data_IF_569126606837
#
_entry.id   IF_569126606837
#
_cell.length_a   1.000
_cell.length_b   1.000
_cell.length_c   1.000
_cell.angle_alpha   90.00
_cell.angle_beta   90.00
_cell.angle_gamma   90.00
#
_symmetry.space_group_name_H-M   'P 1'
#
loop_
_entity.id
_entity.type
_entity.pdbx_description
1 polymer ?
#
# COMPACT_ATOMS: atom_id res chain seq x y z
N UNK A 1 8.58 19.15 -6.69
CA UNK A 1 7.53 19.52 -6.94
C UNK A 1 6.44 19.69 -6.23
N UNK A 2 5.22 20.60 -6.11
CA UNK A 2 4.24 21.26 -5.68
C UNK A 2 3.24 20.06 -5.87
N UNK A 3 1.74 20.25 -5.09
CA UNK A 3 1.02 19.13 -5.21
C UNK A 3 0.58 19.19 -6.32
N UNK A 4 0.26 20.37 -6.97
CA UNK A 4 -0.71 20.56 -8.33
C UNK A 4 0.22 20.07 -9.38
N UNK A 5 1.59 20.02 -9.46
CA UNK A 5 2.38 19.49 -10.46
C UNK A 5 1.99 18.06 -10.46
N UNK A 6 2.08 17.58 -9.17
CA UNK A 6 1.62 15.82 -8.65
C UNK A 6 0.49 15.64 -9.19
N UNK A 7 -0.16 16.17 -8.93
CA UNK A 7 -1.55 16.05 -9.46
C UNK A 7 -1.56 16.12 -11.47
N UNK A 8 -1.02 16.58 -11.68
CA UNK A 8 -1.22 17.13 -13.34
C UNK A 8 -0.04 15.57 -13.50
N UNK A 9 1.07 15.40 -13.31
CA UNK A 9 2.00 14.67 -13.63
C UNK A 9 1.50 13.24 -13.40
N UNK A 10 0.91 13.16 -12.44
CA UNK A 10 0.29 11.42 -12.60
C UNK A 10 -0.68 11.44 -12.85
N UNK A 11 -1.58 12.17 -13.70
CA UNK A 11 -2.79 12.18 -14.22
C UNK A 11 -4.16 11.89 -13.18
N UNK A 12 -3.70 12.54 -11.74
CA UNK A 12 -4.93 12.32 -11.06
C UNK A 12 -5.30 13.45 -10.71
N UNK A 13 -5.60 14.69 -11.60
CA UNK A 13 -5.64 15.96 -11.79
C UNK A 13 -7.60 15.85 -12.17
N UNK A 14 -8.22 15.35 -11.37
CA UNK A 14 -9.73 14.69 -12.36
C UNK A 14 -10.71 15.17 -10.96
N UNK A 15 -12.01 15.48 -11.49
CA UNK A 15 -12.88 15.92 -10.14
C UNK A 15 -13.27 14.21 -10.38
N UNK A 16 -14.50 13.91 -9.18
CA UNK A 16 -15.59 12.30 -9.34
C UNK A 16 -16.84 13.16 -8.69
N UNK A 17 -17.85 12.50 -9.58
CA UNK A 17 -19.15 12.99 -8.78
C UNK A 17 -19.55 11.41 -9.07
N UNK A 18 -20.77 11.84 -8.03
CA UNK A 18 -21.79 10.85 -8.13
C UNK A 18 -22.80 10.71 -9.44
N UNK A 19 -23.07 9.93 -9.50
CA UNK A 19 -24.04 9.31 -10.85
C UNK A 19 -25.34 8.46 -10.50
N UNK A 20 -26.44 8.68 -10.71
CA UNK A 20 -27.37 7.94 -10.59
C UNK A 20 -27.55 6.53 -11.56
N UNK A 21 -27.75 5.68 -11.06
CA UNK A 21 -27.84 4.21 -11.91
C UNK A 21 -28.82 3.87 -12.26
N UNK A 22 -29.21 3.68 -13.71
CA UNK A 22 -30.44 2.51 -14.00
C UNK A 22 -30.11 1.31 -14.76
N UNK A 23 -31.14 0.59 -14.53
CA UNK A 23 -31.04 -1.01 -15.35
C UNK A 23 -31.97 -0.60 -16.61
N UNK A 24 -31.36 -1.73 -17.82
CA UNK A 24 -32.38 -2.27 -18.42
C UNK A 24 -33.58 -2.97 -17.95
N UNK A 25 -34.56 -3.07 -17.92
CA UNK A 25 -35.85 -4.35 -17.76
C UNK A 25 -35.27 -5.32 -18.94
N UNK A 26 -35.70 -6.32 -18.44
CA UNK A 26 -35.57 -8.00 -19.42
C UNK A 26 -36.06 -7.20 -21.24
N UNK A 27 -37.66 -6.44 -20.36
CA UNK A 27 -38.01 -6.18 -22.12
C UNK A 27 -37.52 -5.09 -22.85
N UNK A 28 -37.10 -3.96 -21.85
CA UNK A 28 -36.59 -3.05 -22.50
C UNK A 28 -35.30 -3.71 -24.02
N UNK A 29 -34.81 -4.21 -22.83
CA UNK A 29 -33.66 -4.77 -23.77
C UNK A 29 -33.69 -5.55 -24.87
N UNK A 30 -34.76 -6.27 -24.91
CA UNK A 30 -35.24 -7.89 -25.64
C UNK A 30 -35.62 -6.39 -26.70
N UNK A 31 -35.91 -5.25 -26.62
CA UNK A 31 -36.64 -3.85 -28.06
C UNK A 31 -35.09 -3.51 -28.53
N UNK A 32 -34.32 -3.13 -27.77
CA UNK A 32 -33.47 -2.93 -28.11
C UNK A 32 -32.53 -3.41 -29.12
N UNK A 33 -32.40 -4.98 -28.46
CA UNK A 33 -31.78 -5.56 -29.13
C UNK A 33 -32.74 -6.22 -30.67
N UNK A 34 -33.53 -6.14 -30.42
CA UNK A 34 -34.63 -6.35 -31.96
C UNK A 34 -34.19 -5.38 -32.56
N UNK A 35 -33.58 -4.24 -32.16
CA UNK A 35 -33.38 -2.72 -32.96
C UNK A 35 -35.07 -2.22 -33.61
N UNK A 36 -35.72 -2.15 -32.38
CA UNK A 36 -37.31 -1.87 -32.34
C UNK A 36 -37.03 -0.24 -32.03
N UNK A 37 -37.58 1.08 -33.01
CA UNK A 37 -37.51 2.14 -32.90
C UNK A 37 -38.32 2.81 -31.26
N UNK A 38 -37.78 3.24 -30.49
CA UNK A 38 -38.27 3.05 -29.54
C UNK A 38 -37.92 4.69 -29.24
N UNK A 39 -39.29 5.26 -29.07
CA UNK A 39 -38.99 6.89 -28.63
C UNK A 39 -38.35 7.10 -27.07
N UNK A 40 -37.32 8.24 -27.42
CA UNK A 40 -36.35 8.87 -26.40
C UNK A 40 -37.21 8.81 -24.91
N UNK A 41 -38.53 9.18 -24.95
CA UNK A 41 -39.33 9.35 -23.85
C UNK A 41 -39.89 8.30 -23.25
N UNK A 42 -40.11 7.09 -23.85
CA UNK A 42 -40.87 5.66 -23.60
C UNK A 42 -39.59 5.02 -23.41
N UNK A 43 -38.13 5.33 -23.97
CA UNK A 43 -37.03 4.82 -23.14
C UNK A 43 -37.05 4.90 -21.83
N UNK A 44 -36.56 6.13 -21.42
CA UNK A 44 -36.36 7.40 -19.87
C UNK A 44 -37.30 6.70 -18.98
N UNK A 45 -38.64 6.28 -19.54
CA UNK A 45 -39.87 5.68 -18.78
C UNK A 45 -39.30 4.37 -18.40
N UNK A 46 -38.94 3.64 -18.98
CA UNK A 46 -38.72 2.45 -19.23
C UNK A 46 -37.43 2.07 -18.14
N UNK A 47 -36.51 2.88 -18.12
CA UNK A 47 -35.52 3.07 -16.73
C UNK A 47 -35.73 2.62 -15.88
N UNK A 48 -35.32 1.72 -15.07
CA UNK A 48 -35.35 1.73 -13.41
C UNK A 48 -34.50 2.04 -12.62
N UNK A 49 -34.85 2.79 -11.83
CA UNK A 49 -33.29 3.52 -11.05
C UNK A 49 -32.86 2.60 -10.06
N UNK A 50 -31.39 2.24 -9.59
CA UNK A 50 -31.18 0.93 -8.81
C UNK A 50 -31.22 1.83 -7.47
N UNK A 51 -32.24 1.72 -6.38
CA UNK A 51 -32.23 2.54 -5.26
C UNK A 51 -31.17 2.55 -4.40
N UNK A 52 -30.74 2.95 -3.39
CA UNK A 52 -29.57 3.04 -2.86
C UNK A 52 -27.57 3.24 -3.30
N UNK A 53 -27.92 2.94 -4.19
CA UNK A 53 -26.68 2.88 -4.99
C UNK A 53 -26.41 4.36 -6.01
N UNK A 54 -25.21 4.44 -6.09
CA UNK A 54 -24.57 5.43 -6.94
C UNK A 54 -23.31 4.80 -7.74
N UNK A 55 -22.64 5.02 -8.69
CA UNK A 55 -21.95 5.48 -9.67
C UNK A 55 -20.58 6.59 -8.80
N UNK A 56 -19.69 6.33 -8.89
CA UNK A 56 -18.70 7.18 -8.89
C UNK A 56 -18.02 7.55 -10.02
N UNK A 57 -17.84 8.47 -10.57
CA UNK A 57 -17.89 8.71 -12.02
C UNK A 57 -16.94 9.85 -12.23
N UNK A 58 -15.67 9.01 -13.27
CA UNK A 58 -14.79 10.52 -13.33
C UNK A 58 -14.89 10.97 -14.47
N UNK A 59 -14.59 12.80 -14.23
CA UNK A 59 -15.50 13.57 -15.20
C UNK A 59 -14.85 14.16 -16.40
N UNK A 60 -13.87 14.07 -16.56
CA UNK A 60 -13.07 14.18 -17.61
C UNK A 60 -12.69 13.15 -18.53
N UNK A 61 -13.30 11.58 -18.79
CA UNK A 61 -13.53 10.68 -19.20
C UNK A 61 -14.70 10.10 -19.05
N UNK A 62 -15.64 10.27 -18.35
CA UNK A 62 -17.01 9.71 -18.01
C UNK A 62 -16.64 7.99 -17.22
N UNK A 63 -15.59 7.73 -17.05
CA UNK A 63 -15.60 6.42 -16.69
C UNK A 63 -15.97 6.38 -15.11
N UNK A 64 -16.86 4.84 -14.91
CA UNK A 64 -17.19 4.27 -13.78
C UNK A 64 -16.19 3.95 -12.95
N UNK A 65 -15.36 4.75 -11.99
CA UNK A 65 -14.46 4.76 -11.33
C UNK A 65 -14.76 3.25 -10.35
N UNK A 66 -16.18 3.43 -9.58
CA UNK A 66 -17.02 2.46 -8.44
C UNK A 66 -18.43 2.41 -8.62
N UNK A 67 -19.03 1.29 -8.02
CA UNK A 67 -20.58 1.69 -7.61
C UNK A 67 -20.30 1.65 -6.02
N UNK A 68 -20.82 2.76 -5.24
CA UNK A 68 -21.12 2.67 -3.75
C UNK A 68 -22.84 3.19 -3.34
N UNK A 69 -22.54 2.99 -2.11
CA UNK A 69 -23.46 3.52 -1.16
C UNK A 69 -24.11 4.88 -1.60
N UNK A 70 -25.43 5.33 -1.40
CA UNK A 70 -25.64 6.78 -1.33
C UNK A 70 -25.22 7.69 -0.08
N UNK A 71 -24.67 7.14 1.05
CA UNK A 71 -23.87 7.48 2.00
C UNK A 71 -22.54 7.69 1.87
N UNK A 72 -22.31 7.16 0.82
CA UNK A 72 -20.54 7.49 0.27
C UNK A 72 -20.29 8.78 0.22
N UNK A 73 -18.80 9.18 1.16
CA UNK A 73 -19.26 10.31 0.91
C UNK A 73 -17.42 10.48 -0.39
N UNK A 74 -17.53 11.32 -1.74
CA UNK A 74 -16.75 11.31 -1.66
C UNK A 74 -15.62 12.39 -1.45
N UNK A 75 -14.43 11.97 -1.41
CA UNK A 75 -13.32 12.84 -1.25
C UNK A 75 -12.63 13.21 -2.55
N UNK A 76 -12.01 14.59 -3.26
CA UNK A 76 -11.38 15.08 -3.94
C UNK A 76 -10.40 14.50 -3.80
N UNK A 77 -8.94 14.22 -5.37
CA UNK A 77 -7.82 14.24 -4.85
C UNK A 77 -7.14 15.42 -4.44
N UNK A 78 -7.83 16.56 -4.92
CA UNK A 78 -7.08 17.80 -4.45
C UNK A 78 -6.71 17.56 -2.47
N UNK A 79 -8.04 17.50 -2.33
CA UNK A 79 -8.84 17.66 -0.71
C UNK A 79 -7.93 16.32 0.00
N UNK A 80 -7.27 15.50 -0.72
CA UNK A 80 -6.67 14.51 -0.29
C UNK A 80 -5.15 14.86 -0.08
N UNK A 81 -4.85 15.45 -1.24
CA UNK A 81 -3.23 15.84 -1.28
C UNK A 81 -3.13 17.42 -0.65
N UNK A 82 -3.95 17.76 -0.20
CA UNK A 82 -3.77 19.33 0.15
C UNK A 82 -3.70 18.98 1.65
N UNK A 83 -3.56 17.69 2.35
CA UNK A 83 -2.77 17.63 3.50
C UNK A 83 -1.08 17.21 3.30
N UNK A 84 -0.65 16.88 1.78
CA UNK A 84 0.53 16.79 1.96
C UNK A 84 1.05 18.24 1.88
N UNK A 85 0.30 19.09 1.58
CA UNK A 85 0.84 20.41 1.35
C UNK A 85 0.85 20.94 2.25
N UNK A 86 0.01 20.54 3.27
CA UNK A 86 0.58 21.42 4.71
C UNK A 86 1.90 21.01 5.19
N UNK A 87 1.70 19.60 5.45
CA UNK A 87 3.03 19.27 6.00
C UNK A 87 4.17 19.25 4.93
N UNK A 88 4.53 19.66 4.00
CA UNK A 88 5.64 20.23 2.95
C UNK A 88 5.88 21.86 3.19
N UNK A 89 4.65 22.77 3.55
CA UNK A 89 5.16 24.31 3.96
C UNK A 89 5.32 24.72 5.26
N UNK A 90 5.11 23.24 6.13
CA UNK A 90 5.95 23.85 7.60
C UNK A 90 6.95 24.35 7.56
N UNK A 91 7.63 25.76 8.24
CA UNK A 91 9.05 26.12 8.62
C UNK A 91 9.64 24.96 9.51
N UNK A 92 9.47 23.74 9.54
CA UNK A 92 9.98 22.82 10.61
C UNK A 92 11.16 22.14 9.54
N UNK A 93 12.07 21.75 10.74
CA UNK A 93 13.64 20.91 10.16
C UNK A 93 13.67 19.79 9.82
N UNK A 94 12.39 19.05 9.86
CA UNK A 94 12.00 17.49 8.84
C UNK A 94 10.69 18.37 8.35
N UNK A 95 10.54 19.00 7.22
CA UNK A 95 9.36 19.75 6.31
C UNK A 95 9.86 18.18 5.15
N UNK A 96 8.50 17.52 5.19
CA UNK A 96 8.90 16.38 4.16
C UNK A 96 8.90 17.11 2.66
N UNK A 97 9.22 16.51 1.77
CA UNK A 97 9.82 16.76 -0.04
C UNK A 97 8.35 16.13 -1.02
N UNK A 98 7.72 16.68 -1.54
CA UNK A 98 6.56 15.68 -2.50
C UNK A 98 7.79 14.84 -3.28
N UNK A 99 7.78 13.27 -3.64
CA UNK A 99 8.81 13.10 -4.28
C UNK A 99 8.28 12.26 -5.34
N UNK A 100 6.57 11.31 -5.20
CA UNK A 100 5.98 10.69 -6.07
C UNK A 100 4.65 11.12 -6.02
N UNK A 101 3.63 10.62 -7.15
CA UNK A 101 2.61 10.68 -7.41
C UNK A 101 1.83 10.15 -8.24
N UNK A 102 0.78 9.22 -8.38
CA UNK A 102 0.61 7.94 -9.13
C UNK A 102 -1.24 7.60 -9.20
N UNK A 103 -2.10 7.37 -10.10
CA UNK A 103 -3.04 6.64 -10.09
C UNK A 103 -2.93 5.26 -10.51
N UNK A 104 -3.87 4.00 -9.69
CA UNK A 104 -4.27 2.76 -9.93
C UNK A 104 -5.49 2.65 -10.42
N UNK A 105 -5.44 1.09 -11.45
CA UNK A 105 -7.05 0.91 -12.09
C UNK A 105 -7.77 2.01 -12.22
N UNK A 106 -7.27 2.51 -13.70
CA UNK A 106 -7.38 3.53 -14.18
C UNK A 106 -7.98 4.97 -13.13
N UNK A 107 -7.62 5.14 -11.98
CA UNK A 107 -7.66 6.26 -11.28
C UNK A 107 -9.12 5.82 -9.99
N UNK A 108 -8.89 4.87 -9.87
CA UNK A 108 -9.74 3.98 -8.52
C UNK A 108 -9.01 4.44 -7.55
N UNK A 109 -8.11 4.35 -7.45
CA UNK A 109 -7.08 4.64 -6.24
C UNK A 109 -5.75 5.82 -6.44
N UNK A 110 -5.48 6.58 -6.49
CA UNK A 110 -4.64 7.78 -6.55
C UNK A 110 -3.91 7.83 -5.34
N UNK A 111 -2.46 8.04 -4.96
CA UNK A 111 -1.70 8.32 -3.73
C UNK A 111 -0.53 9.28 -4.23
N UNK A 112 -0.07 10.08 -2.96
CA UNK A 112 1.53 10.85 -3.16
C UNK A 112 1.86 10.76 -2.04
N UNK A 113 3.38 10.61 -2.57
CA UNK A 113 4.02 10.43 -1.62
C UNK A 113 5.01 11.80 -1.36
N UNK A 114 5.67 11.99 0.10
CA UNK A 114 6.77 12.97 0.46
C UNK A 114 7.30 12.16 1.02
N UNK A 115 8.70 12.53 1.41
CA UNK A 115 10.22 11.66 1.78
C UNK A 115 10.54 12.90 2.96
N UNK A 116 10.87 12.33 4.16
CA UNK A 116 11.33 12.88 5.40
C UNK A 116 12.53 13.67 4.64
N UNK A 117 13.44 14.64 5.06
CA UNK A 117 14.81 15.09 4.49
C UNK A 117 15.58 13.85 5.25
N UNK A 118 15.57 14.09 6.76
CA UNK A 118 16.07 12.82 7.77
C UNK A 118 16.38 11.60 7.39
N UNK A 119 17.48 10.84 7.49
CA UNK A 119 17.73 9.71 7.12
C UNK A 119 18.00 8.60 8.11
N UNK A 120 18.18 7.46 8.50
CA UNK A 120 18.41 6.50 9.80
C UNK A 120 19.23 6.00 9.65
N UNK A 121 20.86 5.84 9.82
CA UNK A 121 21.65 4.81 9.49
C UNK A 121 21.37 3.69 10.50
N UNK A 122 21.45 2.81 10.12
CA UNK A 122 20.97 1.49 10.45
C UNK A 122 22.59 0.38 11.63
N UNK A 123 22.28 0.14 12.54
CA UNK A 123 23.27 -0.37 12.85
C UNK A 123 24.74 -0.30 12.31
N UNK A 124 25.03 1.42 13.02
CA UNK A 124 25.86 2.03 12.54
C UNK A 124 26.97 1.75 11.25
N UNK A 125 26.10 1.38 10.32
CA UNK A 125 26.32 1.20 8.51
C UNK A 125 26.32 2.29 7.95
N UNK A 126 27.09 3.44 7.71
CA UNK A 126 26.71 4.72 6.97
C UNK A 126 26.30 3.96 5.42
N UNK A 127 26.41 2.76 4.38
CA UNK A 127 25.93 1.93 3.68
C UNK A 127 24.29 1.98 4.03
N UNK A 128 23.51 1.52 4.85
CA UNK A 128 22.56 0.93 5.43
C UNK A 128 21.63 2.14 6.11
N UNK A 129 20.90 2.77 4.89
CA UNK A 129 20.00 4.27 5.66
C UNK A 129 18.80 3.79 4.73
N UNK A 130 17.84 4.34 5.89
CA UNK A 130 16.32 4.11 5.78
C UNK A 130 15.95 6.08 5.79
N UNK A 131 15.25 5.97 4.70
CA UNK A 131 14.52 7.34 5.16
C UNK A 131 12.86 6.86 5.09
N UNK A 132 12.21 7.61 5.97
CA UNK A 132 10.88 7.94 6.16
C UNK A 132 10.02 8.43 4.83
N UNK A 133 8.97 7.85 4.71
CA UNK A 133 8.12 9.01 3.55
C UNK A 133 6.53 8.87 4.62
N UNK A 134 6.00 9.72 3.88
CA UNK A 134 4.57 9.84 4.57
C UNK A 134 3.96 9.30 3.13
N UNK A 135 2.94 8.27 2.55
CA UNK A 135 2.09 8.69 1.68
C UNK A 135 0.71 8.99 2.15
N UNK A 136 -0.13 9.18 1.03
CA UNK A 136 -1.13 10.00 1.27
C UNK A 136 -2.09 8.96 -0.11
N UNK A 137 -3.04 8.24 0.52
CA UNK A 137 -4.16 7.44 -0.77
C UNK A 137 -5.40 7.24 -0.43
N UNK A 138 -5.92 7.89 -1.57
CA UNK A 138 -7.46 7.87 -1.88
C UNK A 138 -8.26 6.91 -2.66
N UNK A 139 -9.15 6.58 -2.60
CA UNK A 139 -10.18 5.74 -3.55
C UNK A 139 -11.31 6.30 -3.68
N UNK A 140 -12.12 5.94 -4.80
CA UNK A 140 -12.82 5.94 -5.39
C UNK A 140 -13.81 5.04 -5.34
N UNK A 141 -13.61 3.83 -5.40
CA UNK A 141 -14.44 2.62 -5.94
C UNK A 141 -14.78 1.70 -4.51
N UNK A 142 -14.68 2.59 -3.51
CA UNK A 142 -15.28 1.83 -1.98
C UNK A 142 -14.32 1.14 -1.51
N UNK A 143 -13.15 0.49 -2.05
CA UNK A 143 -12.35 -0.23 -1.58
C UNK A 143 -11.66 0.00 -0.55
N UNK A 144 -11.27 1.48 -0.04
CA UNK A 144 -10.42 2.15 0.35
C UNK A 144 -11.07 3.24 1.58
N UNK A 145 -10.63 3.37 2.59
CA UNK A 145 -10.43 4.74 3.08
C UNK A 145 -9.13 5.74 2.53
N UNK A 146 -9.73 7.30 2.56
CA UNK A 146 -8.49 7.60 2.71
C UNK A 146 -7.40 7.46 3.76
N UNK A 147 -5.73 7.43 2.84
CA UNK A 147 -5.17 7.07 4.04
C UNK A 147 -4.13 7.69 4.41
N UNK A 148 -3.13 7.92 5.77
CA UNK A 148 -1.65 8.85 5.49
C UNK A 148 -1.39 7.58 6.30
N UNK A 149 0.11 7.16 5.44
CA UNK A 149 0.50 6.16 6.36
C UNK A 149 2.27 6.54 6.52
N UNK A 150 2.78 6.78 7.59
CA UNK A 150 3.93 6.62 7.28
C UNK A 150 5.31 5.04 7.26
N UNK A 151 6.03 5.49 5.90
CA UNK A 151 6.20 4.36 5.99
C UNK A 151 8.01 4.14 5.52
N UNK A 152 9.05 3.33 5.70
CA UNK A 152 10.21 3.41 5.61
C UNK A 152 10.79 2.89 4.60
N UNK A 153 11.90 3.46 4.07
CA UNK A 153 11.90 3.06 2.67
C UNK A 153 13.71 2.97 2.86
N UNK A 154 14.03 1.51 2.43
CA UNK A 154 15.21 1.56 2.76
C UNK A 154 16.45 2.37 1.03
N UNK A 155 16.98 3.21 1.10
CA UNK A 155 17.87 4.75 0.15
C UNK A 155 18.43 2.92 -0.57
N UNK A 156 19.05 2.28 -0.79
CA UNK A 156 20.14 1.65 -1.05
C UNK A 156 19.25 0.82 -2.53
N UNK A 157 18.03 0.37 -2.07
CA UNK A 157 17.41 -0.82 -2.89
C UNK A 157 16.08 -0.30 -3.12
N UNK A 158 15.89 0.92 -1.99
CA UNK A 158 14.23 1.34 -2.48
C UNK A 158 13.14 0.57 -2.08
N UNK A 159 13.56 -0.23 -1.79
CA UNK A 159 12.30 -1.19 -0.73
C UNK A 159 11.82 -0.51 0.64
N UNK A 160 10.56 -0.58 0.38
CA UNK A 160 9.47 0.00 1.26
C UNK A 160 9.49 -1.23 2.46
N UNK A 161 9.78 -0.85 3.26
CA UNK A 161 9.62 -1.89 4.82
C UNK A 161 8.43 -1.54 5.41
N UNK A 162 7.33 -2.21 4.95
CA UNK A 162 6.04 -1.80 5.53
C UNK A 162 6.09 -3.11 6.73
N UNK A 163 6.97 -2.88 7.65
CA UNK A 163 6.34 -3.02 9.04
C UNK A 163 5.49 -2.22 10.05
N UNK A 164 4.84 -3.01 10.61
CA UNK A 164 3.62 -2.36 11.35
C UNK A 164 4.24 -3.03 12.90
N UNK A 165 4.13 -1.40 13.91
CA UNK A 165 4.34 -1.97 15.25
C UNK A 165 3.41 -1.76 15.82
N UNK A 166 3.24 -2.45 17.02
CA UNK A 166 2.07 -2.69 18.04
C UNK A 166 1.61 -1.14 18.75
N UNK A 167 2.83 -0.36 18.80
CA UNK A 167 2.48 0.59 19.70
C UNK A 167 2.09 2.27 18.93
N UNK A 168 3.20 2.10 17.53
CA UNK A 168 3.00 3.05 16.57
C UNK A 168 2.43 2.57 15.56
N UNK A 169 0.94 3.03 15.43
CA UNK A 169 0.21 3.30 14.30
C UNK A 169 0.46 3.97 13.15
N UNK A 170 1.15 4.12 12.70
CA UNK A 170 1.87 4.97 11.87
C UNK A 170 0.99 5.31 10.64
N UNK A 171 -0.04 5.16 10.47
CA UNK A 171 -1.42 4.94 9.63
C UNK A 171 -2.98 5.72 10.36
N UNK A 172 -3.16 6.64 9.92
CA UNK A 172 -4.26 7.48 9.96
C UNK A 172 -5.45 7.34 8.38
N UNK A 173 -6.50 6.71 9.31
CA UNK A 173 -8.06 6.40 8.67
C UNK A 173 -8.91 7.14 8.25
N UNK A 174 -9.90 7.97 7.55
CA UNK A 174 -11.10 8.58 6.89
C UNK A 174 -11.50 7.91 6.09
N UNK A 175 -12.89 7.18 6.82
CA UNK A 175 -13.91 6.56 6.59
C UNK A 175 -14.37 7.45 5.52
N UNK A 176 -14.63 7.16 4.02
CA UNK A 176 -15.58 7.69 2.81
C UNK A 176 -17.30 7.72 3.81
N UNK A 177 -17.16 8.44 4.36
CA UNK A 177 -18.87 8.63 5.04
C UNK A 177 -19.47 9.81 4.85
N UNK A 178 -21.10 10.12 5.11
CA UNK A 178 -21.62 11.10 4.58
C UNK A 178 -20.83 12.85 4.70
N UNK A 179 -20.56 12.65 5.67
CA UNK A 179 -19.58 13.52 7.08
C UNK A 179 -17.40 13.90 6.61
N UNK A 180 -17.45 12.88 5.61
CA UNK A 180 -15.96 12.77 5.61
C UNK A 180 -14.89 14.35 5.08
N UNK A 181 -16.17 15.00 4.29
CA UNK A 181 -14.88 16.17 3.48
C UNK A 181 -15.78 17.02 5.11
N UNK A 182 -16.53 17.13 5.71
CA UNK A 182 -16.18 18.01 7.16
C UNK A 182 -15.26 17.82 7.90
N UNK A 183 -15.17 16.42 7.90
CA UNK A 183 -13.82 15.84 8.64
C UNK A 183 -12.56 16.36 8.45
N UNK A 184 -12.61 16.15 7.01
CA UNK A 184 -10.99 16.79 6.42
C UNK A 184 -10.86 18.13 6.52
N UNK A 185 -12.37 18.97 6.05
CA UNK A 185 -12.43 20.70 6.43
C UNK A 185 -11.85 21.04 8.04
N UNK A 186 -12.57 20.12 9.04
CA UNK A 186 -12.05 20.40 10.82
C UNK A 186 -10.16 20.22 10.35
N UNK A 187 -9.77 19.33 9.72
CA UNK A 187 -8.42 18.86 9.78
C UNK A 187 -7.83 20.43 9.51
N UNK A 188 -8.32 20.63 7.95
CA UNK A 188 -7.77 22.11 7.21
C UNK A 188 -7.89 23.27 8.19
N UNK A 189 -9.35 23.49 9.15
CA UNK A 189 -9.37 24.45 10.17
C UNK A 189 -8.29 24.27 11.84
N UNK A 190 -8.14 22.73 12.00
CA UNK A 190 -7.12 22.81 13.33
C UNK A 190 -5.41 22.45 12.50
N UNK A 191 -5.17 22.76 11.67
CA UNK A 191 -4.40 22.28 10.40
C UNK A 191 -2.85 22.61 11.62
N UNK A 192 -2.26 23.24 12.23
CA UNK A 192 -1.23 22.80 13.13
C UNK A 192 -1.21 21.97 14.13
N UNK A 193 -2.27 21.74 14.71
CA UNK A 193 -2.45 20.55 15.94
C UNK A 193 -2.19 18.86 15.08
N UNK A 194 -2.92 18.91 13.85
CA UNK A 194 -2.41 17.71 13.30
C UNK A 194 -1.38 17.26 12.50
N UNK A 195 -0.85 18.39 11.75
CA UNK A 195 0.40 18.48 11.03
C UNK A 195 1.52 18.34 11.87
N UNK A 196 1.40 18.90 13.34
CA UNK A 196 2.33 18.54 14.51
C UNK A 196 1.93 16.90 15.06
N UNK A 197 0.46 16.40 14.96
CA UNK A 197 0.76 14.76 15.40
C UNK A 197 1.12 14.39 14.36
N UNK A 198 0.86 14.46 12.97
CA UNK A 198 1.67 13.17 11.97
C UNK A 198 2.87 13.62 12.24
N UNK A 199 3.67 14.56 11.98
CA UNK A 199 5.12 14.84 12.51
C UNK A 199 5.81 14.28 13.93
N UNK A 200 5.00 14.01 15.02
CA UNK A 200 5.49 13.18 16.27
C UNK A 200 4.89 12.11 15.85
N UNK A 201 4.49 12.15 15.42
CA UNK A 201 4.39 9.93 15.05
C UNK A 201 4.95 9.78 13.83
N UNK A 202 5.62 10.61 13.26
CA UNK A 202 6.95 10.23 12.34
C UNK A 202 7.82 10.08 13.35
N UNK A 203 8.34 10.46 14.12
CA UNK A 203 9.71 10.84 15.28
C UNK A 203 9.61 9.86 15.66
N UNK A 204 8.74 9.45 16.89
CA UNK A 204 8.04 7.91 17.33
C UNK A 204 8.61 7.22 16.59
N UNK A 205 7.85 7.00 15.07
CA UNK A 205 8.00 5.70 13.74
C UNK A 205 9.37 5.12 13.99
N UNK A 206 10.29 6.66 13.84
CA UNK A 206 11.52 6.81 13.08
C UNK A 206 12.36 6.27 14.47
N UNK A 207 12.59 6.06 15.74
CA UNK A 207 13.13 5.78 16.99
C UNK A 207 12.64 4.37 16.86
N UNK A 208 11.56 3.98 16.92
CA UNK A 208 10.92 2.31 17.13
C UNK A 208 11.43 2.09 16.02
N UNK A 209 11.35 2.02 14.88
CA UNK A 209 11.44 1.39 13.75
C UNK A 209 13.21 1.06 13.56
N UNK A 210 14.18 2.33 14.02
CA UNK A 210 15.34 2.21 13.86
C UNK A 210 15.86 0.88 15.15
N UNK A 211 15.20 0.95 16.71
CA UNK A 211 15.50 -0.02 17.21
C UNK A 211 14.89 -1.39 16.86
N UNK A 212 13.67 -1.31 15.84
CA UNK A 212 13.48 -2.87 15.59
C UNK A 212 14.72 -3.17 14.25
N UNK A 213 14.97 -2.34 13.48
CA UNK A 213 16.01 -2.75 12.52
C UNK A 213 17.68 -3.12 13.05
N UNK A 214 17.70 -2.33 13.95
CA UNK A 214 18.94 -3.04 14.59
C UNK A 214 18.80 -4.01 15.70
N UNK A 215 17.58 -4.43 16.14
CA UNK A 215 17.36 -5.54 16.68
C UNK A 215 17.70 -6.63 15.69
N UNK A 216 16.57 -6.74 14.83
CA UNK A 216 17.17 -7.79 13.44
C UNK A 216 18.22 -7.78 12.74
N UNK A 217 18.97 -7.02 12.66
CA UNK A 217 20.53 -6.58 12.42
C UNK A 217 21.57 -7.32 13.37
N UNK A 218 21.41 -7.51 14.46
CA UNK A 218 21.93 -8.33 15.69
C UNK A 218 21.41 -9.56 15.79
N UNK A 219 20.03 -10.33 14.87
CA UNK A 219 19.89 -11.65 15.33
C UNK A 219 20.43 -12.42 14.28
N UNK A 220 22.06 -13.28 14.89
CA UNK A 220 22.57 -14.21 13.68
C UNK A 220 21.68 -15.35 13.46
N UNK A 221 21.60 -15.78 11.80
CA UNK A 221 20.57 -16.65 11.79
C UNK A 221 21.66 -17.68 11.00
N UNK A 222 21.55 -19.18 11.29
CA UNK A 222 21.68 -20.14 10.04
C UNK A 222 20.81 -20.40 8.94
N UNK A 223 21.72 -20.64 7.94
CA UNK A 223 20.46 -20.88 6.77
C UNK A 223 19.47 -21.64 6.75
N UNK A 224 19.69 -22.49 7.54
CA UNK A 224 18.28 -23.63 8.24
C UNK A 224 17.31 -22.84 9.12
N UNK A 225 17.70 -21.82 9.74
CA UNK A 225 16.89 -20.79 10.34
C UNK A 225 16.10 -20.00 9.63
N UNK A 226 16.83 -19.81 9.00
CA UNK A 226 16.23 -18.55 7.79
C UNK A 226 15.16 -19.35 7.32
N UNK A 227 15.74 -20.54 6.43
CA UNK A 227 14.81 -21.19 5.73
C UNK A 227 13.13 -21.42 6.67
N UNK A 228 13.57 -22.56 7.62
CA UNK A 228 12.51 -22.19 8.26
C UNK A 228 11.28 -21.18 9.08
N UNK A 229 12.42 -20.13 8.88
CA UNK A 229 11.15 -18.73 9.44
C UNK A 229 10.63 -18.44 8.01
N UNK A 230 11.03 -18.50 6.82
CA UNK A 230 10.60 -17.76 5.07
C UNK A 230 9.83 -19.01 5.33
N UNK A 231 9.66 -20.56 5.29
CA UNK A 231 8.45 -21.54 4.88
C UNK A 231 7.50 -21.59 5.99
N UNK A 232 7.55 -20.76 7.28
CA UNK A 232 6.78 -20.97 8.13
C UNK A 232 5.52 -19.64 7.89
N UNK A 233 6.78 -18.24 7.39
CA UNK A 233 5.92 -17.23 6.72
C UNK A 233 5.32 -16.96 5.62
N UNK A 234 5.69 -17.64 4.69
CA UNK A 234 5.15 -17.68 3.37
C UNK A 234 4.23 -18.83 2.78
N UNK A 235 4.51 -19.87 3.39
CA UNK A 235 3.86 -21.03 2.91
C UNK A 235 2.59 -21.48 3.71
N UNK A 236 1.63 -22.47 3.26
CA UNK A 236 0.82 -22.72 4.44
C UNK A 236 0.76 -23.55 5.49
N UNK A 237 0.06 -23.57 6.04
CA UNK A 237 0.61 -24.67 7.79
C UNK A 237 0.47 -26.14 7.22
N UNK A 238 0.25 -26.51 6.39
CA UNK A 238 0.30 -28.00 6.04
C UNK A 238 1.34 -28.07 5.53
N UNK A 239 2.18 -27.23 4.65
CA UNK A 239 3.78 -27.37 3.54
C UNK A 239 4.22 -26.93 4.87
N UNK A 240 4.47 -26.20 6.13
CA UNK A 240 5.03 -26.59 6.87
C UNK A 240 5.35 -27.42 8.01
N UNK A 241 3.97 -28.44 8.06
CA UNK A 241 4.53 -29.18 9.03
C UNK A 241 4.61 -30.68 7.96
N UNK A 242 4.68 -30.95 6.91
CA UNK A 242 5.55 -31.58 6.06
C UNK A 242 6.90 -31.52 6.00
N UNK A 243 7.22 -30.00 5.83
CA UNK A 243 8.58 -29.44 6.18
C UNK A 243 9.64 -29.92 6.84
N UNK A 244 8.52 -29.92 8.54
CA UNK A 244 9.10 -30.16 10.28
C UNK A 244 9.12 -31.58 10.06
N UNK A 245 7.99 -32.36 9.37
CA UNK A 245 8.74 -33.80 9.25
C UNK A 245 9.49 -34.07 8.16
N UNK A 246 9.81 -33.62 7.49
CA UNK A 246 10.96 -34.15 6.08
C UNK A 246 12.37 -33.52 7.61
N UNK A 247 12.57 -33.56 8.48
CA UNK A 247 13.48 -32.86 8.84
C UNK A 247 14.41 -31.48 8.55
N UNK A 248 13.18 -30.84 8.38
CA UNK A 248 13.43 -28.96 7.91
C UNK A 248 13.97 -29.15 6.74
N UNK A 249 13.61 -29.68 5.79
CA UNK A 249 13.89 -29.57 4.23
C UNK A 249 12.32 -29.58 3.42
N UNK A 250 13.03 -28.78 2.58
CA UNK A 250 12.23 -28.40 1.44
C UNK A 250 12.30 -29.26 0.23
N UNK A 251 13.44 -30.43 0.38
CA UNK A 251 13.65 -31.88 -0.44
C UNK A 251 12.50 -32.46 0.19
N UNK A 252 11.20 -32.40 -0.59
CA UNK A 252 9.87 -33.60 0.25
C UNK A 252 8.81 -33.52 -1.35
N UNK A 253 9.10 -34.69 -1.66
CA UNK A 253 7.93 -34.86 -3.28
C UNK A 253 6.65 -34.10 -2.96
N UNK A 254 6.14 -34.20 -1.76
CA UNK A 254 4.89 -34.11 -1.58
C UNK A 254 4.83 -32.48 -1.55
N UNK A 255 6.18 -31.78 -1.32
CA UNK A 255 6.25 -30.12 -1.17
C UNK A 255 6.00 -29.78 -2.89
N UNK A 256 5.29 -28.81 -3.05
CA UNK A 256 5.31 -28.04 -4.62
C UNK A 256 6.48 -27.73 -5.28
N UNK A 257 6.84 -27.63 -6.46
CA UNK A 257 8.08 -27.04 -6.70
C UNK A 257 7.52 -25.40 -7.05
N UNK A 258 6.64 -24.94 -7.03
CA UNK A 258 6.47 -23.77 -6.66
C UNK A 258 6.57 -23.08 -5.55
N UNK A 259 5.84 -24.18 -4.46
CA UNK A 259 6.64 -23.62 -3.15
C UNK A 259 7.91 -23.57 -2.48
N UNK A 260 8.77 -24.45 -3.43
CA UNK A 260 10.43 -24.74 -3.39
C UNK A 260 11.29 -23.41 -3.95
N UNK A 261 10.31 -23.44 -5.20
CA UNK A 261 11.24 -21.93 -5.80
C UNK A 261 10.51 -20.45 -5.29
N UNK A 262 9.58 -20.24 -4.62
CA UNK A 262 9.38 -19.55 -3.85
C UNK A 262 10.20 -18.96 -2.68
N UNK A 263 10.81 -20.07 -1.83
CA UNK A 263 11.99 -20.21 -0.81
C UNK A 263 13.05 -19.73 -1.66
N UNK A 264 13.87 -20.53 -2.68
CA UNK A 264 14.92 -20.52 -3.26
C UNK A 264 15.25 -18.92 -3.95
N UNK A 265 13.88 -18.23 -4.55
CA UNK A 265 14.00 -17.07 -5.21
C UNK A 265 14.04 -16.18 -4.02
N UNK A 266 13.62 -16.25 -2.61
CA UNK A 266 13.94 -14.64 -1.75
C UNK A 266 15.49 -15.17 -1.65
N UNK A 267 15.81 -16.55 -1.43
CA UNK A 267 17.77 -16.36 -1.10
C UNK A 267 18.09 -16.06 -1.93
N UNK A 268 18.13 -16.32 -3.35
CA UNK A 268 18.81 -15.43 -4.59
C UNK A 268 18.80 -14.07 -4.61
N UNK A 269 17.37 -13.55 -4.05
CA UNK A 269 17.12 -11.98 -3.73
C UNK A 269 17.68 -11.23 -2.68
N UNK A 270 17.89 -12.50 -1.37
CA UNK A 270 18.90 -12.05 0.15
C UNK A 270 20.40 -11.78 -0.93
N UNK A 271 20.78 -12.30 -2.38
CA UNK A 271 22.13 -12.69 -2.11
C UNK A 271 22.68 -11.32 -3.43
N UNK A 272 21.80 -11.65 -3.93
CA UNK A 272 22.14 -10.65 -5.61
C UNK A 272 20.91 -9.76 -5.90
N UNK A 273 20.35 -9.43 -5.22
CA UNK A 273 19.00 -8.47 -5.10
C UNK A 273 20.07 -7.24 -5.09
N UNK A 274 19.17 -5.83 -5.70
CA UNK A 274 19.64 -4.97 -5.39
C UNK A 274 20.00 -4.02 -4.28
N UNK A 275 21.10 -3.51 -4.34
CA UNK A 275 21.68 -3.20 -2.93
C UNK A 275 22.40 -3.88 -1.86
N UNK A 276 22.08 -5.62 -1.97
CA UNK A 276 21.86 -6.49 -0.89
C UNK A 276 23.53 -6.18 -1.02
N UNK A 277 24.63 -6.10 -1.77
CA UNK A 277 26.17 -6.16 -1.94
C UNK A 277 26.42 -5.01 -0.38
N UNK A 278 25.74 -4.45 -0.02
CA UNK A 278 25.72 -3.71 1.09
C UNK A 278 25.91 -3.65 2.06
N UNK A 279 24.90 -4.53 2.72
CA UNK A 279 24.60 -5.22 4.00
C UNK A 279 25.20 -6.44 4.53
N UNK A 280 25.30 -6.44 5.61
CA UNK A 280 25.64 -7.31 6.16
C UNK A 280 24.65 -9.21 6.85
N UNK A 281 25.30 -9.99 5.60
CA UNK A 281 24.71 -10.67 5.43
C UNK A 281 24.51 -12.09 6.69
N UNK A 282 23.53 -13.14 7.00
CA UNK A 282 23.34 -13.97 7.62
C UNK A 282 22.89 -13.60 9.10
N UNK A 283 21.87 -12.55 8.56
CA UNK A 283 20.93 -12.07 10.26
C UNK A 283 19.32 -11.67 9.58
N UNK A 284 18.54 -11.55 10.45
CA UNK A 284 16.92 -11.63 10.27
C UNK A 284 17.03 -9.79 9.36
N UNK A 285 17.65 -9.50 9.25
CA UNK A 285 17.91 -8.08 8.64
C UNK A 285 17.99 -8.08 7.03
N UNK A 286 18.83 -8.85 7.14
CA UNK A 286 19.10 -9.21 5.62
C UNK A 286 17.84 -10.45 5.75
N UNK A 287 17.88 -10.89 5.42
CA UNK A 287 16.63 -11.98 5.07
C UNK A 287 15.06 -11.03 5.25
N UNK A 288 14.58 -10.32 5.59
CA UNK A 288 13.41 -9.45 5.51
C UNK A 288 13.82 -8.67 4.49
N UNK A 289 14.79 -7.89 4.54
CA UNK A 289 15.05 -7.45 3.09
C UNK A 289 15.21 -7.74 1.96
N UNK A 290 15.12 -9.12 1.85
CA UNK A 290 15.37 -9.92 0.86
C UNK A 290 14.29 -10.59 0.26
N UNK A 291 13.42 -11.07 1.56
CA UNK A 291 11.87 -10.68 0.83
C UNK A 291 11.19 -9.76 0.69
N UNK A 292 11.35 -8.70 0.75
CA UNK A 292 11.06 -7.25 0.02
C UNK A 292 11.52 -6.85 -1.04
N UNK A 293 12.25 -7.34 -1.37
CA UNK A 293 13.30 -7.34 -2.39
C UNK A 293 12.41 -8.27 -3.83
N UNK A 294 12.63 -9.12 -3.17
CA UNK A 294 11.88 -10.42 -4.04
C UNK A 294 10.68 -10.18 -4.50
N UNK A 295 9.63 -9.26 -3.75
CA UNK A 295 8.51 -8.77 -3.97
C UNK A 295 8.28 -7.87 -4.65
N UNK A 296 9.53 -6.59 -4.47
CA UNK A 296 9.26 -5.70 -4.84
C UNK A 296 9.95 -5.98 -6.82
N UNK A 297 10.94 -6.30 -6.96
CA UNK A 297 11.60 -6.87 -7.90
C UNK A 297 11.38 -7.78 -8.48
N UNK A 298 11.32 -8.94 -8.29
CA UNK A 298 11.48 -10.40 -9.05
C UNK A 298 9.82 -11.21 -8.76
N UNK A 299 9.19 -11.09 -8.23
CA UNK A 299 8.20 -11.54 -8.29
C UNK A 299 6.81 -11.05 -8.90
N UNK A 300 6.44 -11.69 -9.80
CA UNK A 300 5.32 -11.88 -10.67
C UNK A 300 4.34 -11.54 -10.54
N UNK A 301 3.34 -10.06 -11.00
CA UNK A 301 2.16 -9.80 -11.15
C UNK A 301 1.35 -9.60 -11.89
N UNK A 302 0.10 -9.91 -11.94
CA UNK A 302 -0.94 -9.71 -13.12
C UNK A 302 -0.63 -7.97 -13.50
N UNK A 303 -0.55 -7.25 -13.26
CA UNK A 303 0.13 -5.68 -13.60
C UNK A 303 0.71 -5.18 -12.38
N UNK A 304 0.58 -3.81 -12.51
CA UNK A 304 1.55 -2.93 -11.69
C UNK A 304 0.90 -2.85 -10.66
N UNK A 305 -0.73 -2.19 -11.04
CA UNK A 305 -1.49 -2.07 -9.48
C UNK A 305 -2.24 -2.67 -8.89
N UNK A 306 -1.75 -3.96 -9.01
CA UNK A 306 -2.14 -5.47 -7.65
C UNK A 306 -0.95 -5.00 -7.62
N UNK A 307 0.69 -5.26 -7.99
CA UNK A 307 1.75 -5.23 -6.97
C UNK A 307 1.66 -4.16 -6.15
N UNK A 308 1.57 -2.80 -6.58
CA UNK A 308 1.35 -2.03 -5.44
C UNK A 308 0.20 -2.24 -4.18
N UNK A 309 -0.82 -2.69 -4.82
CA UNK A 309 -1.88 -2.54 -3.66
C UNK A 309 -1.45 -3.99 -2.89
N UNK A 310 -0.93 -4.85 -3.46
CA UNK A 310 -0.58 -5.93 -2.49
C UNK A 310 1.09 -5.31 -1.44
N UNK A 311 1.86 -4.95 -1.95
CA UNK A 311 2.54 -4.31 -1.20
C UNK A 311 2.18 -3.24 0.03
N UNK A 312 1.72 -2.33 -0.66
CA UNK A 312 1.19 -1.43 0.41
C UNK A 312 0.29 -2.20 1.63
N UNK A 313 -0.52 -2.61 1.66
CA UNK A 313 -1.89 -2.67 2.06
C UNK A 313 -2.18 -4.07 1.79
N UNK A 314 -1.66 -5.38 1.01
CA UNK A 314 -2.34 -6.69 0.71
C UNK A 314 -1.37 -7.89 1.31
N UNK A 315 -1.37 -8.45 0.58
CA UNK A 315 -0.56 -10.25 0.98
C UNK A 315 1.07 -9.84 1.60
N UNK A 316 1.94 -8.98 0.07
CA UNK A 316 2.91 -9.08 0.75
C UNK A 316 3.13 -8.65 1.80
N UNK A 317 2.47 -7.26 2.14
CA UNK A 317 2.57 -6.66 3.41
C UNK A 317 2.64 -7.75 4.60
N UNK A 318 1.66 -8.01 4.58
CA UNK A 318 1.20 -9.61 5.94
C UNK A 318 2.58 -10.35 5.79
N UNK A 319 3.08 -10.51 4.76
CA UNK A 319 4.16 -11.75 4.81
C UNK A 319 5.39 -11.21 5.36
N UNK A 320 5.48 -9.85 5.25
CA UNK A 320 7.29 -9.24 5.59
C UNK A 320 6.76 -9.82 7.04
N UNK A 321 5.36 -9.07 7.20
CA UNK A 321 5.13 -8.59 9.10
C UNK A 321 5.41 -9.83 9.91
N UNK A 322 4.68 -10.89 8.67
CA UNK A 322 4.96 -12.47 9.77
C UNK A 322 6.52 -13.25 9.73
N UNK A 323 6.93 -12.66 8.42
CA UNK A 323 8.53 -12.90 8.51
C UNK A 323 9.09 -12.06 9.70
N UNK A 324 8.89 -10.69 9.47
CA UNK A 324 9.30 -10.16 10.97
C UNK A 324 9.35 -10.96 12.16
N UNK A 325 8.19 -11.09 12.52
CA UNK A 325 7.57 -11.55 13.96
C UNK A 325 8.26 -12.80 14.09
N UNK A 326 8.18 -13.88 12.80
CA UNK A 326 8.93 -14.95 13.20
C UNK A 326 10.61 -14.93 13.33
N UNK A 327 11.12 -14.06 12.70
CA UNK A 327 12.58 -13.94 13.26
C UNK A 327 12.43 -12.92 14.53
N UNK A 328 12.07 -12.16 15.25
CA UNK A 328 12.11 -11.70 16.37
C UNK A 328 11.71 -13.08 18.00
N UNK A 329 11.05 -13.87 17.18
CA UNK A 329 10.67 -15.12 18.07
C UNK A 329 11.48 -15.50 18.28
N UNK A 330 12.62 -15.54 17.65
CA UNK A 330 13.71 -16.69 17.37
C UNK A 330 15.11 -16.42 18.70
N UNK A 331 14.83 -14.82 18.70
CA UNK A 331 15.73 -14.30 19.57
C UNK A 331 15.06 -13.77 21.32
N UNK A 332 13.55 -14.17 21.32
CA UNK A 332 12.97 -14.17 22.38
C UNK A 332 13.19 -15.31 23.65
#
# INVERSE_FOLDING_TARGET
>A
MTVAEALEQSGADFNVQKQEMYYLTPELRDMLMRNVDIPSTELIAQLKKVEGKQANVRMDNLACLGVTSDNYGIVQNKEAFDFVDLLCTGDHNNTPIIDAAGTLNDGKRVFIVARFPQEIVVNNNDNDRVQMQVVVSNSHDGSSAVKVCITPVRVVCQNMLNIAFKKASGTLFFKHTSNVNKRLDLLNKENAKFVFQTLGMADVYQKEFKASLDRLASIKMSHKEMEEALVKSLLSNDIFTLYKQNNNSMECDEISTRSKNIIANVFDACESGIGQEKLVGGNGLWLVNGLTTYYQNYAKFSDNDKKMSSILDGNVQQKVQNLYDNVVALAA
#
